data_IF_601287828520
#
_entry.id   IF_601287828520
#
_cell.length_a   1.000
_cell.length_b   1.000
_cell.length_c   1.000
_cell.angle_alpha   90.00
_cell.angle_beta   90.00
_cell.angle_gamma   90.00
#
_symmetry.space_group_name_H-M   'P 1'
#
loop_
_entity.id
_entity.type
_entity.pdbx_description
1 polymer ?
#
# COMPACT_ATOMS: atom_id res chain seq x y z
N UNK A 1 1.92 2.40 -19.71
CA UNK A 1 1.32 1.11 -18.91
C UNK A 1 1.72 1.43 -17.85
N UNK A 2 0.68 1.81 -16.62
CA UNK A 2 0.76 2.55 -15.24
C UNK A 2 1.31 1.47 -14.49
N UNK A 3 2.37 1.16 -14.24
CA UNK A 3 2.84 0.22 -13.19
C UNK A 3 1.93 0.31 -11.58
N UNK A 4 1.55 -1.19 -11.43
CA UNK A 4 0.64 -1.13 -10.15
C UNK A 4 1.36 -0.81 -8.87
N UNK A 5 0.64 0.62 -8.59
CA UNK A 5 0.65 1.51 -7.84
C UNK A 5 0.51 1.16 -6.25
N UNK A 6 1.25 0.91 -5.54
CA UNK A 6 0.93 -0.16 -4.23
C UNK A 6 0.92 0.37 -2.87
N UNK A 7 1.07 1.75 -2.59
CA UNK A 7 1.25 2.35 -0.87
C UNK A 7 0.35 3.87 -1.32
N UNK A 8 0.85 4.56 -2.27
CA UNK A 8 0.52 6.29 -1.66
C UNK A 8 -0.68 6.47 -2.31
N UNK A 9 -1.02 5.69 -3.75
CA UNK A 9 -2.10 5.79 -4.37
C UNK A 9 -3.14 4.69 -4.20
N UNK A 10 -2.93 3.68 -3.08
CA UNK A 10 -4.54 3.17 -2.36
C UNK A 10 -4.86 3.98 -1.49
N UNK A 11 -4.14 5.02 -0.97
CA UNK A 11 -4.64 6.23 -0.07
C UNK A 11 -5.21 7.41 -0.90
N UNK A 12 -5.19 7.77 -2.03
CA UNK A 12 -5.48 8.94 -2.89
C UNK A 12 -6.63 8.10 -3.68
N UNK A 13 -7.19 6.54 -4.33
CA UNK A 13 -8.04 6.20 -4.60
C UNK A 13 -9.04 5.62 -3.75
N UNK A 14 -8.98 6.15 -2.58
CA UNK A 14 -10.89 6.04 -2.19
C UNK A 14 -11.61 6.94 -2.60
N UNK A 15 -12.41 5.92 -2.79
CA UNK A 15 -13.65 6.65 -4.08
C UNK A 15 -14.18 7.84 -3.69
N UNK A 16 -13.73 8.85 -3.81
CA UNK A 16 -14.22 10.19 -4.10
C UNK A 16 -15.70 9.81 -3.51
N UNK A 17 -16.05 10.05 -2.53
CA UNK A 17 -17.47 9.50 -1.97
C UNK A 17 -18.58 11.00 -2.24
N UNK A 18 -18.95 10.59 -3.54
CA UNK A 18 -20.48 11.63 -3.92
C UNK A 18 -20.95 11.37 -2.94
N UNK A 19 -20.94 12.32 -1.95
CA UNK A 19 -22.38 12.91 -0.99
C UNK A 19 -22.11 14.21 -1.51
N UNK A 20 -23.70 14.11 -2.41
CA UNK A 20 -24.18 14.82 -2.75
C UNK A 20 -24.71 15.95 -1.86
N UNK A 21 -23.88 17.01 -1.21
CA UNK A 21 -24.55 18.16 -0.38
C UNK A 21 -24.67 19.11 -1.25
N UNK A 22 -26.03 20.01 -0.73
CA UNK A 22 -26.61 21.07 -1.64
C UNK A 22 -25.15 22.16 -1.69
N UNK A 23 -26.04 23.05 -3.19
CA UNK A 23 -25.44 24.00 -3.13
C UNK A 23 -25.34 25.25 -2.23
N UNK A 24 -23.94 25.79 -2.19
CA UNK A 24 -23.29 26.54 -1.00
C UNK A 24 -21.88 26.50 -1.99
N UNK A 25 -21.50 27.74 -2.46
CA UNK A 25 -19.61 27.60 -2.56
C UNK A 25 -19.05 27.39 -1.76
N UNK A 26 -18.37 26.07 -1.86
CA UNK A 26 -17.55 26.02 -1.30
C UNK A 26 -15.86 27.29 -1.15
N UNK A 27 -15.53 27.27 -0.47
CA UNK A 27 -14.24 28.10 -0.11
C UNK A 27 -12.80 26.88 0.21
N UNK A 28 -11.96 27.22 -0.42
CA UNK A 28 -10.76 26.59 -0.32
C UNK A 28 -10.37 26.09 1.04
N UNK A 29 -10.02 24.85 1.60
CA UNK A 29 -9.75 24.55 2.67
C UNK A 29 -8.84 25.73 3.29
N UNK A 30 -9.08 25.82 4.62
CA UNK A 30 -7.89 26.73 5.71
C UNK A 30 -6.53 25.80 5.50
N UNK A 31 -5.44 26.28 5.19
CA UNK A 31 -4.04 25.75 5.08
C UNK A 31 -3.05 25.92 6.81
N UNK A 32 -2.82 24.95 7.64
CA UNK A 32 -1.61 24.93 8.44
C UNK A 32 -0.60 24.48 7.92
N UNK A 33 0.46 24.84 7.98
CA UNK A 33 1.54 24.73 7.31
C UNK A 33 2.62 24.91 8.17
N UNK A 34 2.02 24.99 9.93
CA UNK A 34 2.76 24.95 11.32
C UNK A 34 3.82 23.18 11.13
N UNK A 35 5.25 23.60 11.07
CA UNK A 35 5.92 22.33 11.46
C UNK A 35 5.48 21.57 12.81
N UNK A 36 5.38 20.20 12.16
CA UNK A 36 4.98 19.58 13.82
C UNK A 36 6.41 18.36 13.65
N UNK A 37 6.50 17.74 12.88
CA UNK A 37 7.84 17.19 12.44
C UNK A 37 9.15 17.12 11.60
N UNK A 38 10.25 16.52 11.80
CA UNK A 38 11.37 16.59 10.19
C UNK A 38 11.73 15.76 9.93
N UNK A 39 11.63 15.14 8.87
CA UNK A 39 12.38 13.77 8.31
C UNK A 39 13.54 13.86 8.39
N UNK A 40 14.83 13.75 8.35
CA UNK A 40 16.13 13.30 7.90
C UNK A 40 16.59 15.04 8.15
N UNK A 41 16.39 15.75 9.07
CA UNK A 41 16.64 17.06 9.13
C UNK A 41 16.44 17.84 8.46
N UNK A 42 15.63 17.74 7.24
CA UNK A 42 15.86 17.90 5.96
C UNK A 42 14.06 18.66 5.51
N UNK A 43 13.91 17.77 5.75
CA UNK A 43 11.86 17.88 5.14
C UNK A 43 10.89 17.69 6.18
N UNK A 44 10.56 19.18 5.75
CA UNK A 44 9.24 19.54 7.02
C UNK A 44 7.97 19.19 6.52
N UNK A 45 7.24 18.57 7.53
CA UNK A 45 6.51 17.90 7.74
C UNK A 45 5.05 18.72 8.52
N UNK A 46 4.27 19.32 7.61
CA UNK A 46 3.21 20.27 7.98
C UNK A 46 2.58 19.74 8.86
N UNK A 47 1.71 20.19 9.08
CA UNK A 47 0.37 19.85 10.39
C UNK A 47 -0.93 19.35 9.42
N UNK A 48 -1.04 19.75 8.87
CA UNK A 48 -2.23 19.78 7.51
C UNK A 48 -1.68 18.57 6.54
N UNK A 49 -0.36 17.86 6.43
CA UNK A 49 0.31 16.79 5.87
C UNK A 49 -0.08 15.34 6.96
N UNK A 50 0.58 15.96 8.15
CA UNK A 50 0.26 15.05 9.43
C UNK A 50 -0.89 14.18 9.51
N UNK A 51 -2.15 15.54 9.34
CA UNK A 51 -3.31 15.53 9.64
C UNK A 51 -4.16 14.95 8.47
N UNK A 52 -3.71 14.74 7.72
CA UNK A 52 -4.15 13.84 6.47
C UNK A 52 -4.01 12.53 6.71
N UNK A 53 -3.18 12.18 7.00
CA UNK A 53 -2.58 10.64 7.22
C UNK A 53 -3.06 9.73 8.35
N UNK A 54 -3.93 10.83 9.42
CA UNK A 54 -3.54 10.47 11.19
C UNK A 54 -5.48 10.75 11.15
N UNK A 55 -5.97 10.79 10.16
CA UNK A 55 -7.64 10.79 10.03
C UNK A 55 -7.99 9.81 8.98
N UNK A 56 -6.97 9.78 7.96
CA UNK A 56 -7.12 8.69 6.92
C UNK A 56 -7.24 6.88 8.07
N UNK A 57 -5.92 6.98 9.20
CA UNK A 57 -5.38 5.56 9.58
C UNK A 57 -6.94 5.46 10.85
N UNK A 58 -7.08 6.98 11.82
CA UNK A 58 -8.28 6.72 12.15
C UNK A 58 -9.28 6.15 11.63
N UNK A 59 -10.05 6.41 10.36
CA UNK A 59 -11.15 4.98 10.20
C UNK A 59 -11.17 3.94 10.34
N UNK A 60 -9.90 3.29 10.34
CA UNK A 60 -9.60 1.87 10.99
C UNK A 60 -10.05 1.81 12.34
N UNK A 61 -10.10 2.66 13.31
CA UNK A 61 -10.37 2.12 14.31
C UNK A 61 -11.98 2.62 14.54
N UNK A 62 -12.22 2.11 16.14
CA UNK A 62 -13.83 2.24 16.11
C UNK A 62 -14.04 3.11 17.80
N UNK A 63 -14.73 3.40 18.61
CA UNK A 63 -15.28 4.01 19.72
C UNK A 63 -14.79 3.53 20.66
N UNK A 64 -14.90 1.99 20.52
CA UNK A 64 -14.41 0.87 21.37
C UNK A 64 -12.69 0.59 21.79
N UNK A 65 -11.87 1.13 20.89
CA UNK A 65 -10.33 1.02 20.89
C UNK A 65 -10.15 1.88 21.63
N UNK A 66 -10.83 2.94 21.95
CA UNK A 66 -10.27 3.93 22.72
C UNK A 66 -10.90 4.48 23.95
N UNK A 67 -11.78 3.02 24.89
CA UNK A 67 -12.48 2.78 25.86
C UNK A 67 -11.49 2.28 26.77
N UNK A 68 -11.77 1.49 27.96
CA UNK A 68 -11.22 1.10 28.97
C UNK A 68 -10.01 1.35 29.33
N UNK A 69 -9.57 2.09 29.25
CA UNK A 69 -8.07 2.14 29.45
C UNK A 69 -6.96 2.21 28.22
N UNK A 70 -7.36 1.81 26.75
CA UNK A 70 -6.90 1.24 25.86
C UNK A 70 -6.58 2.19 24.95
N UNK A 71 -6.96 4.11 25.03
CA UNK A 71 -6.94 4.87 24.25
C UNK A 71 -5.69 5.32 24.39
N UNK A 72 -4.36 5.31 24.89
CA UNK A 72 -3.23 5.36 24.61
C UNK A 72 -2.32 4.33 23.95
N UNK A 73 -2.54 3.37 24.03
CA UNK A 73 -1.76 1.99 23.39
C UNK A 73 -2.65 2.44 21.79
N UNK A 74 -3.69 2.89 21.68
CA UNK A 74 -4.30 2.65 20.29
C UNK A 74 -4.19 4.38 19.86
N UNK A 75 -4.00 5.45 19.94
CA UNK A 75 -3.05 6.26 19.82
C UNK A 75 -1.52 6.21 19.39
N UNK A 76 -0.66 5.49 20.26
CA UNK A 76 0.28 5.20 20.06
C UNK A 76 0.47 4.04 19.16
N UNK A 77 -0.42 3.34 18.19
CA UNK A 77 -0.44 2.75 17.64
C UNK A 77 -0.42 3.66 15.88
N UNK A 78 -1.54 4.30 16.35
CA UNK A 78 -1.80 5.59 15.10
C UNK A 78 -0.78 6.06 14.54
N UNK A 79 -0.34 6.84 15.57
CA UNK A 79 0.96 7.49 15.29
C UNK A 79 2.00 7.13 14.88
N UNK A 80 1.99 5.68 15.22
CA UNK A 80 3.26 4.78 14.59
C UNK A 80 2.76 4.36 12.81
N UNK A 81 1.89 4.37 13.09
CA UNK A 81 1.36 3.83 11.61
C UNK A 81 1.64 5.29 10.27
N UNK A 82 1.10 6.62 11.26
CA UNK A 82 1.28 8.25 10.34
C UNK A 82 2.94 8.04 9.80
N UNK A 83 3.45 7.84 11.07
CA UNK A 83 4.63 7.99 10.87
C UNK A 83 5.59 6.78 10.30
N UNK A 84 4.79 5.87 10.18
CA UNK A 84 5.07 4.79 8.61
C UNK A 84 5.26 4.88 7.64
N UNK A 85 3.98 5.60 7.31
CA UNK A 85 3.21 5.95 6.13
C UNK A 85 4.46 7.59 5.34
N UNK A 86 4.51 8.50 6.60
CA UNK A 86 5.47 9.40 6.15
C UNK A 86 7.13 9.07 5.80
N UNK A 87 7.32 7.97 6.60
CA UNK A 87 8.54 7.69 6.08
C UNK A 87 8.80 6.85 4.22
N UNK A 88 7.63 6.65 4.28
CA UNK A 88 7.62 6.22 2.74
C UNK A 88 7.59 7.16 1.78
N UNK A 89 6.64 8.49 2.14
CA UNK A 89 6.63 9.39 1.91
C UNK A 89 7.98 10.08 1.38
N UNK A 90 9.07 10.41 2.51
CA UNK A 90 10.12 11.62 2.21
C UNK A 90 11.20 10.26 2.24
N UNK A 91 10.95 9.23 2.10
CA UNK A 91 11.84 7.85 1.24
C UNK A 91 11.83 8.09 -0.31
N UNK A 92 10.54 7.94 -0.65
CA UNK A 92 10.26 8.39 -2.15
C UNK A 92 11.36 9.37 -2.57
N UNK A 93 10.92 10.51 -1.79
CA UNK A 93 11.64 11.87 -2.04
C UNK A 93 12.99 12.04 -2.57
N UNK A 94 13.59 11.50 -1.03
CA UNK A 94 14.76 10.92 -1.09
C UNK A 94 15.47 9.95 -1.93
N UNK A 95 14.86 8.99 -2.31
CA UNK A 95 15.34 8.07 -3.38
C UNK A 95 14.89 8.84 -4.73
N UNK A 96 14.31 9.69 -5.09
CA UNK A 96 14.09 10.65 -6.16
C UNK A 96 15.24 11.75 -6.29
N UNK A 97 15.91 12.40 -5.45
CA UNK A 97 16.94 12.99 -5.00
C UNK A 97 18.08 12.47 -5.60
N UNK A 98 18.26 11.00 -5.09
CA UNK A 98 19.22 10.24 -5.33
C UNK A 98 19.53 10.29 -6.63
N UNK A 99 18.78 9.96 -7.53
CA UNK A 99 18.68 10.21 -9.12
C UNK A 99 18.57 11.27 -10.00
N UNK A 100 18.72 12.10 -8.85
CA UNK A 100 18.47 13.85 -9.79
C UNK A 100 17.76 14.34 -10.22
N UNK A 101 16.45 13.90 -9.69
CA UNK A 101 14.50 14.00 -9.77
C UNK A 101 14.64 14.75 -8.65
N UNK A 102 14.02 15.94 -8.36
CA UNK A 102 13.72 17.01 -7.57
C UNK A 102 12.23 17.29 -7.38
N UNK A 103 11.40 17.26 -6.33
CA UNK A 103 9.95 17.79 -6.53
C UNK A 103 9.91 19.09 -7.37
N UNK A 104 10.79 20.19 -6.97
CA UNK A 104 11.03 21.13 -7.72
C UNK A 104 11.28 21.31 -9.31
N UNK A 105 11.80 20.32 -9.76
CA UNK A 105 11.89 19.77 -11.20
C UNK A 105 10.70 20.28 -11.79
N UNK A 106 10.96 21.01 -13.25
CA UNK A 106 9.89 22.07 -14.17
C UNK A 106 9.01 20.85 -14.85
N UNK A 107 9.47 19.99 -14.88
CA UNK A 107 8.90 18.69 -15.74
C UNK A 107 8.06 17.87 -14.42
N UNK A 108 8.04 17.46 -13.40
CA UNK A 108 7.14 17.21 -12.09
C UNK A 108 6.54 18.26 -12.10
N UNK A 109 6.44 19.42 -11.97
CA UNK A 109 5.65 20.60 -11.47
C UNK A 109 4.70 20.71 -12.35
N UNK A 110 4.77 20.46 -13.80
CA UNK A 110 3.99 20.65 -15.25
C UNK A 110 3.33 18.97 -15.35
N UNK A 111 3.98 18.28 -14.79
CA UNK A 111 2.91 16.89 -14.72
C UNK A 111 1.81 17.15 -13.45
N UNK A 112 2.03 17.40 -12.39
CA UNK A 112 1.52 17.81 -11.05
C UNK A 112 0.10 18.67 -11.73
N UNK A 113 0.70 20.03 -12.36
CA UNK A 113 -0.59 20.65 -12.78
C UNK A 113 -1.34 20.09 -13.53
N UNK A 114 -0.59 19.30 -14.39
CA UNK A 114 -2.19 18.70 -15.72
C UNK A 114 -3.11 17.83 -14.55
N UNK A 115 -2.24 17.15 -13.81
CA UNK A 115 -3.26 15.87 -13.00
C UNK A 115 -4.22 16.64 -12.36
N UNK A 116 -3.87 17.67 -11.48
CA UNK A 116 -4.68 19.19 -10.72
C UNK A 116 -6.11 19.34 -11.50
N UNK A 117 -5.34 20.02 -12.85
CA UNK A 117 -6.25 20.61 -13.61
C UNK A 117 -7.08 19.25 -13.87
N UNK A 118 -6.86 18.42 -14.34
CA UNK A 118 -7.86 17.00 -14.51
C UNK A 118 -8.56 16.49 -14.11
N UNK A 119 -8.02 16.57 -12.30
CA UNK A 119 -8.81 16.33 -11.57
C UNK A 119 -9.93 17.56 -10.95
N UNK A 120 -10.00 18.74 -11.31
CA UNK A 120 -10.53 19.74 -11.00
C UNK A 120 -12.06 19.70 -11.89
N UNK A 121 -11.66 19.36 -13.20
CA UNK A 121 -12.31 19.29 -14.47
C UNK A 121 -13.49 18.10 -14.44
N UNK A 122 -12.92 16.92 -13.70
CA UNK A 122 -13.16 15.90 -13.70
C UNK A 122 -14.46 15.99 -12.85
N UNK A 123 -14.23 16.92 -11.51
CA UNK A 123 -15.12 17.31 -10.30
C UNK A 123 -16.21 17.78 -10.79
N UNK A 124 -16.28 19.07 -11.73
CA UNK A 124 -17.00 19.51 -12.44
C UNK A 124 -17.00 21.36 -11.72
N UNK A 125 -15.47 21.23 -11.70
CA UNK A 125 -15.50 22.41 -11.31
C UNK A 125 -14.37 22.94 -10.24
N UNK A 126 -13.74 24.16 -9.53
CA UNK A 126 -12.74 24.29 -8.66
C UNK A 126 -13.78 24.15 -6.94
N UNK A 127 -15.25 24.72 -6.76
CA UNK A 127 -16.15 24.69 -5.78
C UNK A 127 -16.18 22.66 -5.72
N UNK A 128 -16.39 21.65 -6.30
CA UNK A 128 -17.05 20.39 -5.90
C UNK A 128 -15.44 20.11 -5.89
N UNK A 129 -14.52 20.54 -6.41
CA UNK A 129 -12.56 19.76 -5.97
C UNK A 129 -12.42 20.51 -4.89
N UNK A 130 -13.26 21.56 -4.15
CA UNK A 130 -12.68 21.90 -2.77
C UNK A 130 -13.82 21.11 -1.81
N UNK A 131 -15.09 20.57 -2.34
CA UNK A 131 -15.69 20.05 -1.28
C UNK A 131 -15.19 18.61 -1.42
N UNK A 132 -14.44 18.10 -2.18
CA UNK A 132 -13.88 16.98 -2.05
C UNK A 132 -12.71 16.54 -1.30
N UNK A 133 -11.92 17.89 -1.45
CA UNK A 133 -10.46 18.08 -0.61
C UNK A 133 -10.99 17.62 0.63
N UNK A 134 -11.91 18.44 1.37
CA UNK A 134 -12.76 18.81 2.45
C UNK A 134 -13.49 17.68 2.79
N UNK A 135 -14.02 16.92 2.02
CA UNK A 135 -14.63 15.71 2.49
C UNK A 135 -13.45 14.10 2.61
N UNK A 136 -12.42 14.35 2.10
CA UNK A 136 -11.29 13.40 2.24
C UNK A 136 -10.42 14.05 3.64
N UNK A 137 -10.51 15.01 4.22
CA UNK A 137 -9.56 15.36 5.54
C UNK A 137 -8.15 16.11 4.64
N UNK A 138 -8.60 16.93 3.59
CA UNK A 138 -7.13 17.13 2.57
C UNK A 138 -7.48 18.86 2.39
N UNK A 139 -5.70 18.95 2.42
CA UNK A 139 -6.19 20.32 1.85
C UNK A 139 -5.72 20.99 0.35
N UNK A 140 -5.48 21.84 -0.06
CA UNK A 140 -4.66 22.07 -1.20
C UNK A 140 -3.26 21.95 -1.78
N UNK A 141 -2.74 22.31 -0.76
CA UNK A 141 -0.97 22.30 -0.55
C UNK A 141 -1.20 20.69 -0.26
N UNK A 142 -1.94 19.72 0.52
CA UNK A 142 -1.53 18.55 0.46
C UNK A 142 -1.74 17.85 -0.89
N UNK A 143 -2.77 17.86 -1.55
CA UNK A 143 -3.18 17.09 -3.01
C UNK A 143 -2.24 17.51 -3.41
N UNK A 144 -1.74 19.00 -3.87
CA UNK A 144 -0.74 19.46 -4.70
C UNK A 144 0.87 18.63 -4.14
N UNK A 145 0.93 18.39 -3.07
CA UNK A 145 2.43 17.93 -2.86
C UNK A 145 2.47 16.19 -3.16
N UNK A 146 1.18 15.51 -3.06
CA UNK A 146 1.02 14.24 -3.41
C UNK A 146 1.02 14.17 -5.03
N UNK A 147 0.88 15.02 -5.68
CA UNK A 147 0.51 15.06 -7.06
C UNK A 147 2.02 15.18 -7.42
N UNK A 148 2.75 16.24 -7.00
CA UNK A 148 4.14 16.61 -7.48
C UNK A 148 4.89 15.08 -7.05
N UNK A 149 4.41 14.47 -5.55
CA UNK A 149 5.49 13.11 -5.42
C UNK A 149 5.22 12.42 -6.74
N UNK A 150 3.99 11.86 -6.93
CA UNK A 150 3.15 10.72 -8.04
C UNK A 150 4.09 11.51 -9.56
N UNK A 151 4.77 12.83 -9.86
CA UNK A 151 4.97 12.83 -10.90
C UNK A 151 6.15 12.78 -10.62
N UNK A 152 7.23 12.60 -9.67
CA UNK A 152 8.34 12.43 -9.33
C UNK A 152 8.75 11.05 -9.59
N UNK A 153 7.70 10.44 -8.71
CA UNK A 153 7.91 8.84 -8.65
C UNK A 153 8.16 8.37 -10.06
N UNK A 154 6.81 8.69 -11.17
CA UNK A 154 7.15 8.74 -12.63
C UNK A 154 8.61 8.60 -13.11
N UNK A 155 9.07 10.06 -12.72
CA UNK A 155 10.28 10.64 -13.70
C UNK A 155 11.64 9.28 -12.82
N UNK A 156 11.73 9.24 -11.71
CA UNK A 156 12.17 8.37 -11.53
C UNK A 156 12.42 6.80 -11.87
N UNK A 157 10.90 6.34 -12.23
CA UNK A 157 11.05 5.24 -12.65
C UNK A 157 11.78 5.17 -14.11
N UNK A 158 11.15 6.42 -14.83
CA UNK A 158 11.73 6.46 -16.57
C UNK A 158 13.26 6.15 -15.95
N UNK A 159 13.71 7.26 -15.28
CA UNK A 159 15.63 7.69 -14.94
C UNK A 159 16.08 6.07 -14.76
N UNK A 160 15.45 4.95 -13.95
CA UNK A 160 15.99 4.20 -13.12
C UNK A 160 16.13 3.18 -14.16
N UNK A 161 15.00 3.32 -15.53
CA UNK A 161 15.29 2.45 -16.71
C UNK A 161 16.52 2.85 -17.92
N UNK A 162 16.40 3.73 -17.82
CA UNK A 162 17.41 4.83 -18.66
C UNK A 162 18.83 4.71 -18.19
N UNK A 163 19.22 4.56 -16.98
CA UNK A 163 19.92 4.32 -16.28
C UNK A 163 20.66 2.70 -16.49
N UNK A 164 19.80 1.53 -16.61
CA UNK A 164 20.16 0.36 -16.53
C UNK A 164 19.54 -0.19 -15.09
N UNK A 165 19.62 0.76 -13.78
CA UNK A 165 19.53 0.65 -12.78
C UNK A 165 18.14 -0.65 -12.66
N UNK A 166 17.05 -0.40 -13.29
CA UNK A 166 16.39 -1.75 -13.37
C UNK A 166 16.22 -2.05 -14.85
N UNK A 167 17.32 -3.17 -15.49
CA UNK A 167 16.97 -3.67 -16.65
C UNK A 167 15.83 -4.88 -16.58
N UNK A 168 14.48 -4.21 -17.55
CA UNK A 168 13.65 -4.81 -18.05
C UNK A 168 13.56 -5.43 -19.81
N UNK A 169 15.12 -5.80 -19.97
CA UNK A 169 14.86 -6.50 -20.90
C UNK A 169 14.57 -7.72 -20.97
N UNK A 170 13.91 -7.99 -22.02
CA UNK A 170 13.20 -9.88 -21.78
C UNK A 170 13.96 -10.63 -21.39
N UNK A 171 15.28 -10.96 -21.70
CA UNK A 171 16.10 -12.06 -21.17
C UNK A 171 16.14 -11.84 -20.02
N UNK A 172 16.32 -11.01 -19.31
CA UNK A 172 16.56 -10.34 -17.76
C UNK A 172 15.45 -10.94 -17.10
N UNK A 173 14.16 -10.12 -17.24
CA UNK A 173 12.89 -10.18 -17.27
C UNK A 173 12.05 -12.01 -16.77
N UNK A 174 12.55 -12.49 -18.50
CA UNK A 174 12.75 -13.99 -18.06
C UNK A 174 13.25 -15.12 -16.97
N UNK A 175 14.54 -14.54 -16.94
CA UNK A 175 15.46 -15.31 -16.19
C UNK A 175 14.81 -14.98 -14.53
N UNK A 176 14.65 -13.74 -14.26
CA UNK A 176 13.85 -13.46 -13.05
C UNK A 176 12.72 -14.91 -12.49
N UNK A 177 11.90 -14.91 -13.72
CA UNK A 177 10.39 -15.22 -13.63
C UNK A 177 10.65 -16.78 -13.56
N UNK A 178 11.51 -17.36 -15.07
CA UNK A 178 11.68 -18.60 -14.40
C UNK A 178 13.13 -18.82 -12.97
N UNK A 179 13.58 -18.26 -12.47
CA UNK A 179 13.95 -18.09 -11.44
C UNK A 179 13.75 -18.19 -10.34
N UNK A 180 14.56 -17.55 -9.15
CA UNK A 180 14.13 -17.46 -7.98
C UNK A 180 13.18 -15.94 -7.18
N UNK A 181 13.41 -15.31 -8.60
CA UNK A 181 12.89 -13.90 -8.01
C UNK A 181 11.08 -13.80 -8.30
N UNK A 182 10.62 -15.13 -8.47
CA UNK A 182 9.09 -15.39 -8.46
C UNK A 182 8.64 -16.94 -8.12
N UNK A 183 7.35 -16.97 -7.24
CA UNK A 183 6.64 -18.60 -6.93
C UNK A 183 5.69 -18.50 -7.56
N UNK A 184 5.00 -19.61 -7.56
CA UNK A 184 3.74 -20.48 -7.95
C UNK A 184 3.12 -21.10 -6.85
N UNK A 185 2.26 -20.87 -6.41
CA UNK A 185 1.62 -21.08 -5.08
C UNK A 185 -0.12 -21.35 -5.14
N UNK A 186 -0.74 -22.08 -4.59
CA UNK A 186 -1.98 -22.28 -4.55
C UNK A 186 -2.35 -22.15 -3.09
N UNK A 187 -3.31 -21.92 -2.45
CA UNK A 187 -3.69 -21.73 -1.16
C UNK A 187 -4.99 -22.33 -0.42
N UNK A 188 -5.10 -22.90 0.48
CA UNK A 188 -6.17 -22.54 1.53
C UNK A 188 -6.31 -21.59 2.02
N UNK A 189 -7.75 -20.67 1.98
CA UNK A 189 -7.93 -19.50 2.65
C UNK A 189 -9.05 -19.60 3.64
N UNK A 190 -8.90 -19.65 4.79
CA UNK A 190 -9.91 -19.81 6.06
C UNK A 190 -10.25 -18.23 6.55
N UNK A 191 -10.92 -17.53 5.71
CA UNK A 191 -11.22 -16.09 6.29
C UNK A 191 -12.17 -15.83 7.26
N UNK A 192 -11.47 -14.42 7.99
CA UNK A 192 -12.45 -14.15 8.81
C UNK A 192 -13.41 -13.30 8.85
N UNK A 193 -14.10 -13.28 7.55
CA UNK A 193 -15.67 -12.61 7.67
C UNK A 193 -16.73 -13.54 6.82
N UNK A 194 -16.21 -14.95 7.29
CA UNK A 194 -16.63 -16.22 6.89
C UNK A 194 -17.67 -16.81 7.84
N UNK A 195 -18.31 -16.01 8.36
CA UNK A 195 -19.54 -15.63 9.23
C UNK A 195 -19.09 -16.47 10.78
N UNK A 196 -17.75 -17.08 10.76
CA UNK A 196 -17.59 -18.10 12.11
C UNK A 196 -16.75 -17.63 13.10
N UNK A 197 -16.68 -17.48 14.53
CA UNK A 197 -15.66 -17.10 15.20
C UNK A 197 -13.86 -17.27 15.00
N UNK A 198 -13.48 -16.69 15.05
CA UNK A 198 -11.95 -16.59 15.14
C UNK A 198 -11.45 -17.86 15.57
N UNK A 199 -11.45 -18.36 17.03
CA UNK A 199 -11.45 -19.85 17.72
C UNK A 199 -11.89 -20.37 16.22
N UNK A 200 -13.12 -21.01 15.73
CA UNK A 200 -13.54 -21.61 14.86
C UNK A 200 -12.37 -21.53 13.32
N UNK A 201 -12.70 -20.52 13.40
CA UNK A 201 -11.33 -20.70 11.94
C UNK A 201 -10.29 -20.77 12.09
N UNK A 202 -9.53 -20.92 13.32
CA UNK A 202 -8.29 -21.42 13.55
C UNK A 202 -8.54 -22.87 13.81
N UNK A 203 -9.14 -23.48 14.62
CA UNK A 203 -9.32 -24.94 14.66
C UNK A 203 -9.56 -25.78 13.21
N UNK A 204 -10.35 -24.95 12.32
CA UNK A 204 -10.89 -25.66 10.98
C UNK A 204 -9.37 -25.23 9.93
N UNK A 205 -8.23 -24.42 10.33
CA UNK A 205 -7.10 -24.37 9.46
C UNK A 205 -6.45 -25.18 10.05
N UNK A 206 -6.42 -25.81 11.49
CA UNK A 206 -5.50 -26.73 12.04
C UNK A 206 -5.72 -27.85 11.64
N UNK A 207 -7.15 -28.50 11.06
CA UNK A 207 -8.09 -29.47 10.47
C UNK A 207 -7.12 -29.57 9.21
N UNK A 208 -7.54 -28.85 8.29
CA UNK A 208 -6.72 -28.24 7.18
C UNK A 208 -5.31 -28.53 6.70
N UNK A 209 -4.53 -28.32 8.12
CA UNK A 209 -3.00 -28.69 7.62
C UNK A 209 -2.75 -29.93 7.87
N UNK A 210 -3.40 -30.68 9.32
CA UNK A 210 -3.41 -32.08 9.91
C UNK A 210 -3.41 -33.01 7.96
N UNK A 211 -4.72 -32.37 7.79
CA UNK A 211 -5.52 -33.39 6.15
C UNK A 211 -4.62 -33.23 5.48
N UNK A 212 -3.83 -32.25 4.97
CA UNK A 212 -2.41 -31.56 3.96
C UNK A 212 -1.55 -32.22 4.38
N UNK A 213 -1.28 -32.40 5.71
CA UNK A 213 0.40 -33.09 6.16
C UNK A 213 -0.14 -34.91 5.73
N UNK A 214 -1.25 -35.41 5.84
CA UNK A 214 -1.37 -36.47 5.95
C UNK A 214 -1.71 -37.65 4.51
N UNK A 215 -1.47 -36.06 3.60
CA UNK A 215 -1.32 -36.49 1.99
C UNK A 215 -3.09 -35.84 1.72
N UNK A 216 -3.47 -35.37 2.21
CA UNK A 216 -5.04 -35.62 1.27
C UNK A 216 -4.58 -34.64 0.39
N UNK A 217 -5.18 -34.63 -1.10
CA UNK A 217 -5.21 -34.05 -2.35
C UNK A 217 -5.68 -32.54 -2.10
N UNK A 218 -4.58 -31.66 -2.25
CA UNK A 218 -5.03 -30.00 -2.31
C UNK A 218 -5.61 -29.30 -2.75
N UNK A 219 -6.21 -29.64 -3.72
CA UNK A 219 -6.71 -29.32 -4.88
C UNK A 219 -8.63 -29.55 -4.19
N UNK A 220 -8.92 -31.03 -3.35
CA UNK A 220 -10.05 -31.15 -2.90
C UNK A 220 -9.59 -30.63 -1.31
N UNK A 221 -8.49 -30.10 -0.57
CA UNK A 221 -8.92 -29.44 0.30
C UNK A 221 -9.22 -27.37 0.16
N UNK A 222 -8.84 -26.99 -1.21
CA UNK A 222 -9.46 -25.50 -1.60
C UNK A 222 -11.12 -26.04 -1.84
N UNK A 223 -11.18 -27.04 -2.48
CA UNK A 223 -12.35 -27.03 -2.75
C UNK A 223 -13.51 -27.01 -1.80
N UNK A 224 -13.10 -28.05 -0.67
CA UNK A 224 -14.14 -27.84 0.53
C UNK A 224 -13.88 -26.87 1.67
N UNK A 225 -13.14 -26.56 1.64
CA UNK A 225 -11.96 -25.71 3.10
C UNK A 225 -12.14 -24.14 2.87
N UNK A 226 -11.58 -23.35 1.27
CA UNK A 226 -11.04 -22.21 1.23
C UNK A 226 -12.50 -21.54 0.72
N UNK A 227 -12.25 -20.31 1.38
CA UNK A 227 -13.07 -18.75 0.95
C UNK A 227 -12.29 -18.00 -0.05
N UNK A 228 -10.99 -18.34 -0.69
CA UNK A 228 -10.60 -17.87 -1.79
C UNK A 228 -11.25 -17.95 -3.18
N UNK A 229 -12.27 -17.31 -3.29
CA UNK A 229 -12.84 -17.52 -5.17
C UNK A 229 -12.17 -17.32 -6.13
N UNK A 230 -11.39 -16.10 -6.06
CA UNK A 230 -10.56 -15.55 -6.71
C UNK A 230 -9.51 -16.79 -7.55
N UNK A 231 -8.75 -17.38 -6.90
CA UNK A 231 -7.76 -18.10 -7.07
C UNK A 231 -8.23 -19.16 -8.15
N UNK A 232 -7.42 -18.70 -9.13
CA UNK A 232 -7.99 -20.17 -10.40
C UNK A 232 -7.11 -21.05 -10.65
N UNK A 233 -7.19 -22.23 -10.92
CA UNK A 233 -6.22 -23.61 -11.52
C UNK A 233 -4.90 -23.35 -11.50
N UNK A 234 -4.54 -22.31 -11.86
CA UNK A 234 -2.90 -21.60 -12.32
C UNK A 234 -2.25 -21.08 -11.39
N UNK A 235 -3.24 -21.32 -10.07
CA UNK A 235 -2.69 -20.58 -8.92
C UNK A 235 -2.28 -19.33 -8.82
N UNK A 236 -1.33 -18.51 -7.72
CA UNK A 236 -0.68 -17.27 -7.97
C UNK A 236 0.65 -17.41 -8.53
N UNK A 237 0.87 -16.29 -9.55
CA UNK A 237 2.59 -16.55 -9.75
C UNK A 237 2.86 -14.95 -8.98
N UNK A 238 3.72 -14.68 -8.24
CA UNK A 238 3.72 -13.29 -8.06
C UNK A 238 5.71 -13.29 -7.40
N UNK A 239 6.52 -12.06 -7.21
CA UNK A 239 7.44 -12.17 -6.59
C UNK A 239 7.41 -10.84 -5.41
N UNK A 240 8.35 -10.55 -4.82
CA UNK A 240 7.62 -9.89 -3.43
C UNK A 240 7.59 -8.37 -4.02
N UNK A 241 7.12 -7.64 -2.88
CA UNK A 241 6.20 -6.36 -3.03
C UNK A 241 5.16 -6.83 -3.71
N UNK A 242 4.36 -7.82 -3.65
CA UNK A 242 2.89 -7.89 -4.53
C UNK A 242 1.61 -8.65 -3.86
N UNK A 243 2.15 -9.19 -2.54
CA UNK A 243 1.52 -9.78 -1.58
C UNK A 243 1.32 -9.14 -0.31
N UNK A 244 0.90 -9.53 0.97
CA UNK A 244 1.07 -9.39 2.36
C UNK A 244 2.23 -10.17 2.82
N UNK A 245 3.12 -9.40 3.71
CA UNK A 245 4.70 -10.01 3.60
C UNK A 245 4.98 -11.38 4.10
N UNK A 246 3.86 -11.54 4.98
CA UNK A 246 3.58 -13.21 5.69
C UNK A 246 3.47 -13.82 4.93
N UNK A 247 2.73 -13.88 3.43
CA UNK A 247 2.31 -14.77 2.64
C UNK A 247 3.53 -15.00 1.49
N UNK A 248 4.18 -13.64 1.20
CA UNK A 248 5.60 -13.51 0.23
C UNK A 248 6.74 -14.49 1.40
N UNK A 249 7.09 -14.23 2.14
CA UNK A 249 8.35 -14.69 3.31
C UNK A 249 7.86 -16.21 3.48
N UNK A 250 6.57 -16.26 3.85
CA UNK A 250 6.11 -18.26 3.73
C UNK A 250 6.39 -18.80 2.42
N UNK A 251 5.95 -18.09 1.19
CA UNK A 251 6.19 -18.92 -0.23
C UNK A 251 7.33 -18.86 -0.73
N UNK A 252 8.17 -17.95 -0.32
CA UNK A 252 9.89 -18.01 -0.96
C UNK A 252 10.39 -19.08 -0.29
N UNK A 253 10.04 -19.39 1.27
CA UNK A 253 10.64 -20.30 2.05
C UNK A 253 10.29 -22.12 1.68
N UNK A 254 9.29 -22.04 0.94
CA UNK A 254 8.55 -23.12 0.38
C UNK A 254 9.74 -23.88 -1.04
N UNK A 255 10.09 -25.06 -0.64
CA UNK A 255 10.38 -26.08 -1.60
C UNK A 255 9.36 -25.92 -2.53
N UNK A 256 9.46 -26.82 -3.41
CA UNK A 256 8.21 -26.96 -4.99
C UNK A 256 8.02 -28.09 -4.19
N UNK A 257 6.62 -28.41 -4.29
CA UNK A 257 5.82 -29.58 -3.40
C UNK A 257 5.25 -29.12 -1.91
N UNK A 258 6.32 -28.78 -1.63
CA UNK A 258 5.86 -28.04 0.10
C UNK A 258 5.05 -27.56 0.55
N UNK A 259 4.34 -27.60 1.60
CA UNK A 259 2.90 -27.33 2.28
C UNK A 259 3.65 -26.50 3.55
N UNK A 260 2.85 -25.11 3.43
CA UNK A 260 3.42 -23.85 4.94
C UNK A 260 2.88 -24.77 5.72
N UNK A 261 2.95 -24.12 6.83
CA UNK A 261 2.59 -23.68 8.24
C UNK A 261 1.47 -22.90 8.07
N UNK A 262 0.91 -22.78 8.99
CA UNK A 262 -0.59 -21.88 9.20
C UNK A 262 -0.03 -20.58 9.18
N UNK A 263 -0.63 -20.02 8.56
CA UNK A 263 0.15 -18.18 7.78
C UNK A 263 -1.24 -17.29 8.82
N UNK A 264 -1.27 -16.57 9.54
CA UNK A 264 -1.95 -15.73 9.57
C UNK A 264 -1.89 -14.42 9.42
N UNK A 265 -3.15 -14.08 9.11
CA UNK A 265 -2.97 -12.55 8.38
C UNK A 265 -3.90 -11.86 8.66
N UNK A 266 -4.15 -10.43 8.55
CA UNK A 266 -5.18 -9.73 8.44
C UNK A 266 -6.89 -10.18 7.78
N UNK A 267 -6.63 -10.83 6.70
CA UNK A 267 -7.47 -11.83 5.88
C UNK A 267 -8.00 -13.29 6.79
N UNK A 268 -6.93 -13.89 7.19
CA UNK A 268 -7.41 -14.92 8.17
C UNK A 268 -6.68 -16.15 7.90
N UNK A 269 -6.55 -16.88 8.06
CA UNK A 269 -5.47 -18.15 7.93
C UNK A 269 -5.23 -18.49 6.93
N UNK A 270 -4.34 -18.82 6.42
CA UNK A 270 -3.59 -19.36 4.63
C UNK A 270 -2.89 -20.25 5.18
N UNK A 271 -2.59 -21.46 4.61
CA UNK A 271 -1.97 -22.58 4.18
C UNK A 271 -1.98 -23.13 2.71
N UNK A 272 -0.23 -22.54 1.98
CA UNK A 272 0.14 -22.45 1.21
C UNK A 272 0.93 -23.72 0.31
N UNK A 273 0.49 -24.16 -0.82
CA UNK A 273 1.19 -25.15 -1.67
C UNK A 273 2.17 -24.73 -2.62
N UNK A 274 3.75 -24.78 -2.55
CA UNK A 274 4.24 -24.38 -3.48
C UNK A 274 4.19 -25.62 -4.74
N UNK A 275 3.67 -24.48 -6.11
CA UNK A 275 4.04 -25.64 -7.40
C UNK A 275 5.40 -24.91 -8.02
N UNK A 276 5.71 -26.56 -8.88
CA UNK A 276 6.59 -26.26 -10.26
C UNK A 276 5.99 -24.75 -11.29
N UNK A 277 6.83 -23.85 -11.55
CA UNK A 277 6.16 -22.50 -12.63
C UNK A 277 5.98 -23.24 -13.73
N UNK A 278 5.08 -23.14 -14.93
CA UNK A 278 4.98 -23.51 -16.00
C UNK A 278 5.61 -22.74 -17.12
N UNK A 279 5.89 -22.92 -18.07
CA UNK A 279 6.53 -22.16 -19.87
C UNK A 279 5.54 -21.64 -20.44
N UNK A 280 4.14 -22.23 -20.43
CA UNK A 280 3.01 -22.00 -21.00
C UNK A 280 2.12 -20.59 -20.15
N UNK A 281 2.76 -20.90 -18.57
CA UNK A 281 1.41 -19.69 -17.96
C UNK A 281 2.47 -18.76 -18.55
N UNK A 282 3.96 -18.56 -17.91
CA UNK A 282 4.74 -17.62 -17.96
C UNK A 282 4.51 -17.14 -19.44
N UNK A 283 4.71 -18.00 -20.18
CA UNK A 283 4.98 -16.86 -21.68
C UNK A 283 3.41 -16.59 -22.04
N UNK A 284 1.90 -16.91 -21.73
CA UNK A 284 0.85 -16.37 -21.92
C UNK A 284 1.09 -14.95 -21.00
N UNK A 285 1.62 -15.10 -19.93
CA UNK A 285 1.16 -14.21 -18.77
C UNK A 285 2.49 -12.98 -18.85
N UNK A 286 3.61 -12.67 -19.84
CA UNK A 286 4.12 -12.72 -19.66
C UNK A 286 4.36 -10.67 -19.27
N UNK A 287 3.73 -10.29 -20.62
CA UNK A 287 3.91 -8.60 -19.76
C UNK A 287 3.32 -8.56 -18.07
N UNK A 288 2.30 -8.80 -18.46
CA UNK A 288 1.95 -9.39 -16.60
C UNK A 288 2.91 -9.31 -15.26
N UNK A 289 3.59 -10.45 -15.78
CA UNK A 289 4.69 -10.85 -14.75
C UNK A 289 5.61 -9.67 -14.98
N UNK A 290 5.92 -9.04 -16.22
CA UNK A 290 7.06 -8.20 -16.06
C UNK A 290 6.77 -6.74 -15.53
N UNK A 291 5.62 -6.47 -15.79
CA UNK A 291 4.95 -5.67 -15.02
C UNK A 291 5.59 -5.77 -13.41
N UNK A 292 5.04 -6.62 -12.84
CA UNK A 292 5.57 -7.09 -11.41
C UNK A 292 6.62 -7.30 -11.19
N UNK A 293 7.83 -7.72 -12.09
CA UNK A 293 9.18 -7.31 -11.83
C UNK A 293 9.81 -5.99 -11.73
N UNK A 294 9.21 -4.95 -12.50
CA UNK A 294 9.76 -3.94 -12.80
C UNK A 294 8.63 -3.13 -11.61
N UNK A 295 7.86 -3.09 -10.77
CA UNK A 295 7.22 -2.89 -10.15
C UNK A 295 8.01 -3.25 -8.39
N UNK A 296 8.24 -4.79 -8.72
CA UNK A 296 8.91 -5.03 -7.13
C UNK A 296 10.41 -4.10 -7.41
N UNK A 297 11.49 -4.31 -8.65
CA UNK A 297 13.02 -3.94 -8.91
C UNK A 297 12.47 -1.99 -8.38
N UNK A 298 11.63 -1.74 -8.89
CA UNK A 298 11.10 0.16 -8.31
C UNK A 298 11.10 0.19 -7.17
N UNK A 299 10.11 -0.31 -6.41
CA UNK A 299 9.79 -0.09 -4.94
C UNK A 299 10.67 -0.94 -3.91
N UNK A 300 11.33 -1.83 -4.05
CA UNK A 300 12.76 -2.19 -3.40
C UNK A 300 13.94 -0.98 -3.40
N UNK A 301 13.55 -0.09 -4.04
CA UNK A 301 14.94 1.43 -4.22
C UNK A 301 14.25 2.03 -3.11
N UNK A 302 12.66 2.25 -3.38
CA UNK A 302 11.88 3.20 -2.43
C UNK A 302 12.16 2.70 -0.88
N UNK A 303 11.71 1.59 -0.78
CA UNK A 303 11.66 0.67 0.74
C UNK A 303 13.26 0.94 1.17
N UNK A 304 14.20 0.64 0.48
CA UNK A 304 15.62 0.68 1.00
C UNK A 304 16.04 2.32 1.59
N UNK A 305 15.25 3.11 1.09
CA UNK A 305 15.54 4.88 1.09
C UNK A 305 14.47 5.08 2.51
N UNK A 306 13.11 4.37 2.20
CA UNK A 306 12.35 4.74 3.44
C UNK A 306 12.36 3.88 4.90
N UNK A 307 13.79 2.86 5.12
CA UNK A 307 13.98 2.12 6.13
C UNK A 307 15.19 3.34 6.47
N UNK A 308 15.96 4.10 5.94
CA UNK A 308 16.99 4.74 6.31
C UNK A 308 16.01 6.03 7.29
N UNK A 309 15.22 6.73 6.88
CA UNK A 309 14.93 8.12 7.40
C UNK A 309 14.04 7.94 8.56
N UNK A 310 14.48 9.27 9.05
CA UNK A 310 14.44 9.14 10.60
C UNK A 310 13.24 10.24 10.65
N UNK A 311 12.61 10.24 11.34
CA UNK A 311 11.40 11.24 11.75
C UNK A 311 11.81 12.15 12.97
N UNK A 312 11.86 13.15 13.49
CA UNK A 312 11.82 13.66 15.01
C UNK A 312 10.38 14.51 15.11
N UNK A 313 9.43 14.54 15.73
CA UNK A 313 8.52 14.86 15.95
C UNK A 313 9.05 16.27 17.08
N UNK A 314 7.72 17.31 16.72
CA UNK A 314 8.26 18.22 18.36
C UNK A 314 6.86 18.25 18.69
N UNK A 315 6.51 19.55 20.07
CA UNK A 315 5.85 19.42 20.65
C UNK A 315 4.31 19.87 20.59
N UNK A 316 4.11 20.54 18.85
CA UNK A 316 2.82 20.05 18.44
C UNK A 316 2.24 18.86 18.14
N UNK A 317 3.58 17.91 17.33
CA UNK A 317 3.02 16.92 17.12
C UNK A 317 2.15 15.78 18.34
N UNK A 318 2.84 16.48 19.45
CA UNK A 318 2.12 15.76 20.82
C UNK A 318 0.29 16.14 21.09
N UNK A 319 0.66 17.30 20.58
CA UNK A 319 -0.95 17.59 20.71
C UNK A 319 -1.99 17.12 19.96
N UNK A 320 -1.73 16.26 18.52
CA UNK A 320 -2.66 15.63 17.90
C UNK A 320 -3.20 14.42 18.30
N UNK A 321 -4.19 14.60 18.68
CA UNK A 321 -5.37 13.32 19.53
C UNK A 321 -6.22 13.05 18.72
N UNK A 322 -6.95 12.36 18.83
CA UNK A 322 -8.71 12.16 18.21
C UNK A 322 -9.44 13.01 19.51
N UNK A 323 -9.10 12.89 20.41
CA UNK A 323 -9.42 14.05 21.33
C UNK A 323 -9.40 15.39 21.00
N UNK A 324 -8.47 16.00 20.89
CA UNK A 324 -8.01 17.37 20.40
C UNK A 324 -9.05 17.79 19.25
N UNK A 325 -8.86 16.79 18.09
CA UNK A 325 -9.73 16.69 16.72
C UNK A 325 -11.65 17.18 17.57
N UNK A 326 -11.91 16.19 18.47
CA UNK A 326 -13.26 16.21 18.72
C UNK A 326 -13.81 17.61 19.22
N UNK A 327 -12.97 18.17 20.09
CA UNK A 327 -13.14 19.09 20.55
C UNK A 327 -12.93 20.53 19.77
N UNK A 328 -12.42 20.21 18.56
CA UNK A 328 -12.62 21.31 17.42
C UNK A 328 -13.74 21.62 16.56
N UNK A 329 -14.98 20.22 16.68
CA UNK A 329 -16.09 21.07 16.12
C UNK A 329 -17.14 21.39 17.25
#
# INVERSE_FOLDING_TARGET
MKIARKLIVFLLLLPIVFSSVGCGSSSKPEEDTHVVAVADGKYNISYDLYLYFYRNYLTAFSDKDFEDGNAAATEAKLREQCLSALKNVFGTVSACEAYGVTMEDPTVLEAAEIQIREAIESLGGESDYYDALKSNYMTDSVFRFMMQLEAAEDKLYNELLLRGVIDNSDETVMAAIKGKDFVRVVQVLIANNNGFSDEKNRETAEKVLALAKEGTDFDKLIANYSNDYSMTSDGYYFTYNYMLKEIEDAAFALEVGEISDIIETKNGYHILKRLPKEDSYMTKNYTTLKAQYESCRFYSIIDAASEKITIVGNDLLDTISREALTEQK
#
